data_IF_043693296817
#
_entry.id   IF_043693296817
#
_cell.length_a   1.000
_cell.length_b   1.000
_cell.length_c   1.000
_cell.angle_alpha   90.00
_cell.angle_beta   90.00
_cell.angle_gamma   90.00
#
_symmetry.space_group_name_H-M   'P 1'
#
loop_
_entity.id
_entity.type
_entity.pdbx_description
1 polymer ?
#
# COMPACT_ATOMS: atom_id res chain seq x y z
N UNK A 1 19.85 2.65 -5.56
CA UNK A 1 18.88 3.13 -4.84
C UNK A 1 17.51 3.20 -4.89
N UNK A 2 16.87 2.52 -3.58
CA UNK A 2 15.11 1.57 -4.08
C UNK A 2 14.33 2.86 -3.91
N UNK A 3 13.41 2.76 -3.78
CA UNK A 3 12.18 3.36 -4.17
C UNK A 3 11.01 2.97 -2.79
N UNK A 4 11.06 3.22 -1.95
CA UNK A 4 9.89 2.71 -1.01
C UNK A 4 8.60 3.25 -0.88
N UNK A 5 8.03 2.44 -1.49
CA UNK A 5 6.35 2.50 -1.19
C UNK A 5 5.44 2.62 0.16
N UNK A 6 6.41 1.95 1.60
CA UNK A 6 5.50 1.38 2.15
C UNK A 6 6.64 2.16 3.10
N UNK A 7 5.65 2.11 4.55
CA UNK A 7 6.48 3.29 5.62
C UNK A 7 5.67 2.30 6.66
N UNK A 8 6.85 2.41 7.76
CA UNK A 8 6.24 1.42 9.01
C UNK A 8 6.86 2.36 9.98
N UNK A 9 6.98 2.94 10.92
CA UNK A 9 6.73 4.10 12.19
C UNK A 9 6.07 3.84 13.09
N UNK A 10 6.72 3.41 14.54
CA UNK A 10 6.02 3.62 15.86
C UNK A 10 5.32 5.00 16.30
N UNK A 11 5.76 5.58 15.53
CA UNK A 11 4.86 7.32 16.01
C UNK A 11 3.66 7.41 14.58
N UNK A 12 3.81 6.47 14.23
CA UNK A 12 2.25 6.29 13.04
C UNK A 12 1.27 5.71 13.20
N UNK A 13 0.05 5.84 13.74
CA UNK A 13 -0.81 4.65 13.50
C UNK A 13 0.04 3.08 14.79
N UNK A 14 0.50 3.61 15.47
CA UNK A 14 0.80 2.63 16.34
C UNK A 14 1.85 1.41 16.01
N UNK A 15 2.51 1.82 14.66
CA UNK A 15 3.40 0.99 13.81
C UNK A 15 2.88 0.39 12.43
N UNK A 16 1.47 0.59 12.33
CA UNK A 16 1.14 0.43 11.44
C UNK A 16 1.33 0.50 9.88
N UNK A 17 1.95 -0.22 8.99
CA UNK A 17 2.53 0.36 7.81
C UNK A 17 1.77 0.99 7.02
N UNK A 18 2.32 2.11 6.53
CA UNK A 18 1.49 3.18 5.65
C UNK A 18 2.49 3.46 4.12
N UNK A 19 1.52 3.77 3.32
CA UNK A 19 2.51 4.37 2.14
C UNK A 19 2.66 5.21 2.93
N UNK A 20 4.71 5.28 1.76
CA UNK A 20 5.51 6.44 2.77
C UNK A 20 5.07 7.86 2.73
N UNK A 21 5.29 8.93 2.93
CA UNK A 21 5.07 10.05 3.10
C UNK A 21 3.76 9.92 3.73
N UNK A 22 2.79 9.36 3.57
CA UNK A 22 1.60 9.59 3.90
C UNK A 22 0.73 9.08 5.51
N UNK A 23 -0.35 9.04 6.22
CA UNK A 23 -1.07 8.39 7.10
C UNK A 23 -2.15 7.27 6.58
N UNK A 24 -2.00 6.94 5.46
CA UNK A 24 -3.11 6.15 4.75
C UNK A 24 -2.51 4.23 4.98
N UNK A 25 -2.99 4.00 5.96
CA UNK A 25 -2.87 2.59 5.98
C UNK A 25 -2.94 1.68 4.65
N UNK A 26 -1.70 0.55 4.53
CA UNK A 26 -1.89 -0.70 3.72
C UNK A 26 -3.46 -1.13 3.38
N UNK A 27 -3.64 -1.69 4.89
CA UNK A 27 -4.98 -2.30 4.72
C UNK A 27 -6.17 -1.69 4.31
N UNK A 28 -6.21 -0.12 4.42
CA UNK A 28 -7.09 0.39 3.78
C UNK A 28 -7.37 0.23 2.29
N UNK A 29 -6.29 0.27 1.21
CA UNK A 29 -6.23 -0.63 0.29
C UNK A 29 -6.18 -1.66 -0.13
N UNK A 30 -6.37 -2.93 0.82
CA UNK A 30 -6.88 -4.14 0.21
C UNK A 30 -8.11 -4.12 1.04
N UNK A 31 -9.14 -3.72 1.94
CA UNK A 31 -10.12 -3.42 2.08
C UNK A 31 -10.88 -2.88 1.11
N UNK A 32 -10.32 -1.90 0.75
CA UNK A 32 -11.10 -1.62 -1.00
C UNK A 32 -11.14 -2.15 -1.91
N UNK A 33 -9.84 -3.26 -2.00
CA UNK A 33 -10.01 -4.50 -3.21
C UNK A 33 -10.46 -5.46 -2.76
N UNK A 34 -10.83 -6.01 -0.95
CA UNK A 34 -11.70 -6.83 -1.12
C UNK A 34 -13.24 -6.39 -1.83
N UNK A 35 -13.55 -5.39 -1.10
CA UNK A 35 -15.02 -4.99 -1.51
C UNK A 35 -15.07 -4.61 -2.66
N UNK A 36 -14.22 -4.57 -3.71
CA UNK A 36 -14.94 -4.33 -5.40
C UNK A 36 -14.07 -3.21 -5.69
N UNK A 37 -13.62 -2.44 -4.98
CA UNK A 37 -13.45 -0.88 -5.05
C UNK A 37 -12.16 -0.70 -6.27
N UNK A 38 -11.93 0.05 -6.90
CA UNK A 38 -10.51 -0.22 -7.89
C UNK A 38 -10.06 0.76 -7.47
N UNK A 39 -8.90 0.57 -7.78
CA UNK A 39 -7.33 1.62 -7.38
C UNK A 39 -7.83 2.76 -7.61
N UNK A 40 -8.60 3.25 -9.19
CA UNK A 40 -9.02 4.62 -8.97
C UNK A 40 -10.35 5.20 -8.12
N UNK A 41 -10.98 4.04 -7.36
CA UNK A 41 -11.66 4.91 -6.58
C UNK A 41 -10.82 5.02 -5.13
N UNK A 42 -9.89 4.12 -4.86
CA UNK A 42 -9.06 4.26 -3.60
C UNK A 42 -8.11 5.82 -3.67
N UNK A 43 -7.69 6.08 -4.85
CA UNK A 43 -6.91 7.41 -5.02
C UNK A 43 -7.95 8.52 -4.90
N UNK A 44 -9.25 7.97 -5.53
CA UNK A 44 -10.02 9.40 -5.11
C UNK A 44 -9.80 9.78 -3.97
N UNK A 45 -10.06 8.94 -2.92
CA UNK A 45 -10.62 9.05 -1.82
C UNK A 45 -9.04 9.35 -0.85
N UNK A 46 -7.99 8.69 -1.19
CA UNK A 46 -6.88 8.94 -0.58
C UNK A 46 -5.99 9.77 -1.79
N UNK A 47 -5.70 10.56 -2.05
CA UNK A 47 -5.00 11.80 -2.65
C UNK A 47 -3.52 11.85 -2.85
N UNK A 48 -3.36 11.48 -1.43
CA UNK A 48 -2.03 12.09 -0.71
C UNK A 48 -1.25 10.41 -1.74
N UNK A 49 -1.73 9.87 -2.16
CA UNK A 49 -0.88 8.33 -2.20
C UNK A 49 -0.91 8.18 -3.70
N UNK A 50 -0.17 8.11 -4.24
CA UNK A 50 0.07 8.17 -5.87
C UNK A 50 -0.13 6.32 -6.47
N UNK A 51 -0.75 6.38 -7.73
CA UNK A 51 -0.77 5.09 -8.37
C UNK A 51 0.84 4.31 -8.23
N UNK A 52 2.07 5.34 -8.25
CA UNK A 52 3.06 4.27 -8.69
C UNK A 52 3.04 3.52 -7.22
N UNK A 53 2.89 4.32 -6.29
CA UNK A 53 3.09 3.28 -4.57
C UNK A 53 2.01 2.64 -4.37
N UNK A 54 1.09 2.18 -5.34
CA UNK A 54 0.30 1.32 -4.84
C UNK A 54 0.57 0.15 -5.81
N UNK A 55 1.09 -0.01 -7.43
CA UNK A 55 1.67 -0.40 -8.13
C UNK A 55 2.95 -1.07 -7.38
N UNK A 56 3.82 0.00 -6.76
CA UNK A 56 5.01 -0.80 -6.08
C UNK A 56 4.74 -1.95 -5.42
N UNK A 57 3.92 -1.40 -4.55
CA UNK A 57 3.23 -2.26 -2.92
C UNK A 57 2.75 -3.39 -4.09
N UNK A 58 1.68 -3.40 -5.01
CA UNK A 58 1.29 -4.65 -4.73
C UNK A 58 2.06 -5.65 -5.98
N UNK A 59 3.17 -5.00 -7.00
CA UNK A 59 4.43 -6.01 -7.00
C UNK A 59 5.37 -6.72 -6.02
N UNK A 60 5.56 -5.89 -5.17
CA UNK A 60 6.71 -6.27 -4.00
C UNK A 60 5.87 -7.62 -2.97
N UNK A 61 4.53 -7.28 -2.79
CA UNK A 61 3.28 -8.92 -2.86
C UNK A 61 3.42 -9.72 -3.85
N UNK A 62 3.25 -9.58 -4.58
CA UNK A 62 3.41 -9.87 -5.20
C UNK A 62 4.41 -11.06 -5.38
N UNK A 63 5.59 -10.40 -5.54
CA UNK A 63 7.29 -11.18 -5.55
C UNK A 63 7.36 -11.92 -4.51
N UNK A 64 7.02 -11.63 -3.01
CA UNK A 64 6.67 -12.27 -1.67
C UNK A 64 6.06 -13.28 -1.88
N UNK A 65 4.34 -13.47 -2.28
CA UNK A 65 3.83 -14.52 -2.66
C UNK A 65 4.37 -15.34 -3.54
N UNK A 66 5.04 -15.29 -4.29
CA UNK A 66 5.11 -16.30 -5.54
C UNK A 66 6.63 -16.77 -4.69
N UNK A 67 7.85 -16.25 -4.35
CA UNK A 67 9.04 -16.93 -3.92
C UNK A 67 8.07 -17.63 -2.61
N UNK A 68 7.34 -17.47 -1.71
CA UNK A 68 6.92 -18.28 -1.00
C UNK A 68 5.92 -19.68 -1.20
N UNK A 69 5.62 -19.76 -2.70
CA UNK A 69 4.76 -20.61 -2.97
C UNK A 69 5.64 -21.73 -3.77
N UNK A 70 6.89 -21.18 -4.14
CA UNK A 70 8.32 -22.21 -4.18
C UNK A 70 8.65 -22.71 -3.13
#
# INVERSE_FOLDING_TARGET
>A
METQAISCSPDVMGGTPVFAGTRVPIQTLLDYLEAGETIDDFLAGFPSVSREQIVSFLEQAKDRLVAAAL
#
